data_IF_817041799691
#
_entry.id   IF_817041799691
#
_cell.length_a   1.000
_cell.length_b   1.000
_cell.length_c   1.000
_cell.angle_alpha   90.00
_cell.angle_beta   90.00
_cell.angle_gamma   90.00
#
_symmetry.space_group_name_H-M   'P 1'
#
loop_
_entity.id
_entity.type
_entity.pdbx_description
1 polymer ?
#
# COMPACT_ATOMS: atom_id res chain seq x y z
N UNK A 1 -27.70 20.61 -16.60
CA UNK A 1 -26.27 20.47 -15.40
C UNK A 1 -25.18 19.12 -16.03
N UNK A 2 -24.14 19.77 -16.56
CA UNK A 2 -22.93 18.74 -16.20
C UNK A 2 -22.42 18.16 -15.03
N UNK A 3 -22.97 16.78 -14.96
CA UNK A 3 -22.16 16.35 -13.73
C UNK A 3 -20.53 16.60 -13.73
N UNK A 4 -19.22 17.67 -12.86
CA UNK A 4 -17.92 17.71 -13.02
C UNK A 4 -17.67 16.75 -12.26
N UNK A 5 -17.12 15.52 -12.70
CA UNK A 5 -16.76 14.24 -11.71
C UNK A 5 -15.17 15.12 -11.91
N UNK A 6 -15.16 15.73 -10.35
CA UNK A 6 -13.84 15.46 -9.46
C UNK A 6 -12.99 14.59 -9.37
N UNK A 7 -11.90 14.72 -10.38
CA UNK A 7 -10.71 13.59 -10.21
C UNK A 7 -9.79 14.04 -9.51
N UNK A 8 -9.65 13.47 -8.18
CA UNK A 8 -8.39 14.12 -7.31
C UNK A 8 -7.35 13.17 -7.85
N UNK A 9 -6.05 13.41 -7.42
CA UNK A 9 -4.79 12.84 -7.86
C UNK A 9 -4.92 11.78 -7.49
N UNK A 10 -4.85 10.66 -8.03
CA UNK A 10 -4.46 9.20 -8.20
C UNK A 10 -3.50 9.51 -7.35
N UNK A 11 -3.21 8.34 -6.25
CA UNK A 11 -2.37 7.78 -5.17
C UNK A 11 -1.07 6.99 -6.05
N UNK A 12 0.56 7.58 -5.38
CA UNK A 12 1.48 7.23 -6.73
C UNK A 12 1.91 5.88 -6.13
N UNK A 13 2.51 4.85 -6.27
CA UNK A 13 2.69 3.22 -5.74
C UNK A 13 4.02 3.23 -6.25
N UNK A 14 5.13 3.22 -5.08
CA UNK A 14 6.11 3.39 -5.36
C UNK A 14 6.75 1.51 -4.63
N UNK A 15 7.39 1.03 -5.62
CA UNK A 15 7.85 -0.08 -6.03
C UNK A 15 9.55 0.03 -4.96
N UNK A 16 9.97 -0.40 -4.07
CA UNK A 16 10.85 -0.64 -3.10
C UNK A 16 11.44 -2.22 -3.31
N UNK A 17 13.04 -1.58 -3.77
CA UNK A 17 14.01 -2.85 -3.82
C UNK A 17 14.90 -2.62 -3.26
N UNK A 18 15.87 -3.68 -2.80
CA UNK A 18 16.96 -3.84 -1.74
C UNK A 18 18.35 -3.48 -2.85
N UNK A 19 18.15 -3.28 -4.04
CA UNK A 19 19.55 -3.27 -4.42
C UNK A 19 19.06 -1.66 -6.09
N UNK A 20 17.73 -1.38 -5.88
CA UNK A 20 17.91 -0.10 -6.47
C UNK A 20 17.30 0.91 -6.73
N UNK A 21 16.81 2.15 -7.60
CA UNK A 21 15.96 2.87 -7.35
C UNK A 21 14.23 2.68 -6.96
N UNK A 22 13.56 3.92 -6.41
CA UNK A 22 11.96 3.23 -6.25
C UNK A 22 11.58 2.83 -8.05
N UNK A 23 11.07 1.76 -7.75
CA UNK A 23 9.95 1.65 -9.61
C UNK A 23 8.93 2.77 -8.93
N UNK A 24 8.35 3.43 -9.84
CA UNK A 24 7.23 4.28 -9.72
C UNK A 24 6.39 3.16 -10.67
N UNK A 25 5.41 2.82 -9.97
CA UNK A 25 4.02 1.97 -10.24
C UNK A 25 2.95 3.27 -10.94
N UNK A 26 3.11 3.61 -12.13
CA UNK A 26 1.66 4.45 -12.76
C UNK A 26 0.66 3.28 -12.88
N UNK A 27 -0.38 3.48 -12.14
CA UNK A 27 -1.82 2.69 -12.05
C UNK A 27 -2.65 3.03 -13.24
N UNK A 28 -2.58 2.19 -14.28
CA UNK A 28 -3.50 1.96 -15.26
C UNK A 28 -5.26 1.75 -14.38
N UNK A 29 -5.73 3.53 -14.71
CA UNK A 29 -6.93 3.40 -13.22
C UNK A 29 -8.70 3.03 -14.37
N UNK A 30 -8.03 2.93 -15.53
CA UNK A 30 -9.34 3.46 -16.70
C UNK A 30 -10.10 1.79 -16.60
N UNK A 31 -9.61 0.86 -16.39
CA UNK A 31 -10.08 -0.43 -16.83
C UNK A 31 -10.51 -1.53 -15.45
N UNK A 32 -9.90 -1.13 -14.51
CA UNK A 32 -9.72 -2.03 -13.33
C UNK A 32 -10.44 -1.55 -12.15
N UNK A 33 -11.99 -2.50 -12.24
CA UNK A 33 -12.33 -2.49 -10.60
C UNK A 33 -12.02 -2.58 -9.59
N UNK A 34 -12.04 -2.65 -8.44
CA UNK A 34 -11.73 -3.44 -6.67
C UNK A 34 -12.11 -4.41 -7.29
N UNK A 35 -12.29 -5.41 -6.32
CA UNK A 35 -12.95 -6.53 -6.06
C UNK A 35 -14.31 -6.65 -5.92
N UNK A 36 -15.04 -7.60 -6.17
CA UNK A 36 -16.20 -6.77 -6.06
C UNK A 36 -17.13 -8.72 -5.17
N UNK A 37 -16.88 -8.66 -4.02
CA UNK A 37 -17.02 -9.94 -3.33
C UNK A 37 -18.37 -10.42 -3.00
N UNK A 38 -19.13 -11.18 -3.77
CA UNK A 38 -20.58 -11.49 -3.92
C UNK A 38 -20.99 -12.13 -2.36
N UNK A 39 -22.55 -11.96 -1.84
CA UNK A 39 -23.13 -12.28 -0.90
C UNK A 39 -22.59 -13.71 -0.52
N UNK A 40 -23.31 -14.39 -1.06
CA UNK A 40 -23.29 -16.35 -0.96
C UNK A 40 -21.79 -16.40 -0.67
N UNK A 41 -20.90 -16.18 -2.20
CA UNK A 41 -19.68 -16.55 -1.56
C UNK A 41 -18.71 -16.14 -0.22
N UNK A 42 -19.09 -14.86 -0.32
CA UNK A 42 -18.31 -14.78 1.31
C UNK A 42 -19.25 -15.26 2.28
N UNK A 43 -20.06 -15.43 2.37
CA UNK A 43 -20.98 -15.54 3.61
C UNK A 43 -19.93 -17.31 3.62
N UNK A 44 -20.18 -17.72 2.38
CA UNK A 44 -19.79 -19.74 2.51
C UNK A 44 -18.17 -19.05 2.73
N UNK A 45 -17.12 -18.03 2.52
CA UNK A 45 -15.83 -18.15 3.00
C UNK A 45 -15.85 -17.79 4.33
N UNK A 46 -16.31 -17.34 4.66
CA UNK A 46 -16.49 -16.83 6.13
C UNK A 46 -16.48 -18.27 6.91
N UNK A 47 -17.52 -18.93 6.71
CA UNK A 47 -18.05 -19.62 7.46
C UNK A 47 -16.99 -21.14 7.77
N UNK A 48 -16.18 -21.30 6.11
CA UNK A 48 -15.21 -21.99 6.43
C UNK A 48 -14.52 -21.58 6.61
N UNK A 49 -13.85 -20.46 6.72
CA UNK A 49 -13.30 -19.76 7.57
C UNK A 49 -12.88 -20.50 9.50
N UNK A 50 -14.38 -20.07 9.96
CA UNK A 50 -14.41 -19.86 11.47
C UNK A 50 -14.71 -21.44 11.68
N UNK A 51 -15.21 -22.41 11.07
CA UNK A 51 -15.67 -23.36 11.49
C UNK A 51 -14.15 -24.08 12.12
N UNK A 52 -12.87 -23.87 11.70
CA UNK A 52 -11.48 -24.54 11.46
C UNK A 52 -11.11 -24.09 13.09
N UNK A 53 -11.52 -22.52 13.45
CA UNK A 53 -10.88 -22.24 14.64
C UNK A 53 -11.92 -22.36 15.99
N UNK A 54 -10.37 -22.31 16.37
CA UNK A 54 -11.03 -21.77 18.45
C UNK A 54 -10.92 -20.49 18.69
N UNK A 55 -12.28 -20.16 19.13
CA UNK A 55 -12.35 -18.51 19.77
C UNK A 55 -10.97 -18.85 21.50
N UNK A 56 -10.69 -17.47 21.22
CA UNK A 56 -9.55 -17.79 21.97
C UNK A 56 -10.42 -16.77 23.63
N UNK A 57 -10.39 -17.05 24.62
CA UNK A 57 -10.43 -16.68 25.60
C UNK A 57 -10.41 -15.17 26.40
N UNK A 58 -9.44 -14.42 25.34
CA UNK A 58 -8.82 -13.43 25.53
C UNK A 58 -8.79 -12.71 23.97
N UNK A 59 -9.91 -12.35 23.04
CA UNK A 59 -9.77 -11.94 21.68
C UNK A 59 -8.74 -10.50 21.35
N UNK A 60 -8.79 -9.83 22.25
CA UNK A 60 -7.85 -8.57 22.28
C UNK A 60 -6.32 -9.44 22.37
N UNK A 61 -5.58 -10.05 23.56
CA UNK A 61 -4.63 -10.55 23.72
C UNK A 61 -3.81 -11.35 22.26
N UNK A 62 -5.37 -11.93 21.99
CA UNK A 62 -5.27 -12.95 20.48
C UNK A 62 -4.92 -12.31 19.47
N UNK A 63 -5.51 -11.21 19.24
CA UNK A 63 -5.45 -10.54 18.22
C UNK A 63 -4.17 -9.30 18.00
N UNK A 64 -3.42 -8.86 19.03
CA UNK A 64 -2.11 -8.14 19.62
C UNK A 64 -0.90 -9.32 19.62
N UNK A 65 -1.14 -10.83 20.09
CA UNK A 65 -0.28 -11.97 19.32
C UNK A 65 -0.15 -11.74 17.87
N UNK A 66 -1.44 -11.93 17.28
CA UNK A 66 -1.15 -12.10 15.98
C UNK A 66 -0.27 -11.30 15.21
N UNK A 67 -0.48 -9.78 15.26
CA UNK A 67 0.38 -8.38 14.67
C UNK A 67 1.47 -8.38 15.35
N UNK A 68 2.09 -8.89 16.53
CA UNK A 68 3.04 -8.42 17.28
C UNK A 68 2.98 -7.51 17.74
N UNK A 69 1.57 -6.69 18.06
CA UNK A 69 1.47 -4.94 18.92
C UNK A 69 1.64 -5.35 20.21
N UNK A 70 2.52 -4.70 20.96
CA UNK A 70 2.93 -4.80 22.39
C UNK A 70 1.84 -4.14 23.36
N UNK A 71 0.77 -4.82 23.96
CA UNK A 71 0.07 -4.32 24.98
C UNK A 71 0.51 -3.17 26.07
N UNK A 72 1.66 -2.85 25.44
CA UNK A 72 2.33 -1.98 26.02
C UNK A 72 2.53 -0.65 25.18
N UNK A 73 1.92 -1.08 24.15
CA UNK A 73 2.19 0.14 23.00
C UNK A 73 0.94 1.28 23.04
N UNK A 74 0.98 2.30 24.40
CA UNK A 74 0.31 3.40 24.59
C UNK A 74 0.16 3.67 23.63
N UNK A 75 -1.34 3.56 22.90
CA UNK A 75 -1.93 4.08 21.20
C UNK A 75 -1.06 5.93 21.75
N UNK A 76 -0.01 6.29 20.48
CA UNK A 76 -0.21 7.72 20.41
C UNK A 76 -0.77 8.16 19.79
N UNK A 77 -1.78 9.11 20.16
CA UNK A 77 -2.29 10.15 19.43
C UNK A 77 -1.58 11.54 19.23
N UNK A 78 -0.78 11.89 17.70
CA UNK A 78 -0.21 13.03 17.23
C UNK A 78 -0.79 14.03 17.46
N UNK A 79 -0.62 15.16 18.13
CA UNK A 79 -1.21 16.56 18.06
C UNK A 79 0.02 17.44 17.20
N UNK A 80 -0.57 18.34 16.67
CA UNK A 80 0.47 19.21 16.28
C UNK A 80 0.71 20.40 17.41
N UNK A 81 0.22 20.62 18.45
CA UNK A 81 0.61 21.19 19.73
C UNK A 81 1.35 20.29 20.53
N UNK A 82 0.90 19.29 20.95
CA UNK A 82 1.26 18.84 22.02
C UNK A 82 2.22 17.28 21.83
N UNK A 83 2.52 16.36 20.42
CA UNK A 83 3.33 15.79 19.88
C UNK A 83 3.11 14.59 20.15
N UNK A 84 3.42 13.60 20.43
CA UNK A 84 2.91 12.40 20.72
C UNK A 84 2.52 11.81 21.91
N UNK A 85 1.02 12.09 21.93
CA UNK A 85 0.37 11.46 23.17
C UNK A 85 0.24 10.05 23.50
N UNK A 86 0.51 9.42 24.63
CA UNK A 86 -0.08 8.36 25.51
C UNK A 86 -1.24 8.31 25.59
N UNK A 87 -1.96 7.23 25.24
CA UNK A 87 -3.59 7.48 25.15
C UNK A 87 -3.78 6.62 26.82
N UNK A 88 -2.73 5.48 26.60
CA UNK A 88 -2.85 4.97 27.92
C UNK A 88 -2.28 5.44 29.15
N UNK A 89 -2.25 6.01 30.27
CA UNK A 89 -1.95 5.82 31.48
C UNK A 89 -3.28 5.86 32.54
N UNK A 90 -2.56 5.23 33.66
CA UNK A 90 -3.50 4.67 34.96
C UNK A 90 -4.20 6.24 35.33
N UNK A 91 -5.84 6.56 35.41
CA UNK A 91 -6.19 8.09 35.75
C UNK A 91 -6.05 7.91 36.96
N UNK A 92 -5.16 9.35 37.34
CA UNK A 92 -6.07 9.71 38.46
C UNK A 92 -7.15 10.02 38.34
N UNK A 93 -7.67 9.66 39.61
CA UNK A 93 -9.41 10.56 39.85
C UNK A 93 -9.91 11.23 38.53
N UNK A 94 -9.90 10.77 37.39
CA UNK A 94 -10.22 11.51 36.10
C UNK A 94 -11.96 11.97 36.01
N UNK A 95 -11.76 13.38 35.50
CA UNK A 95 -13.31 13.08 34.83
C UNK A 95 -14.12 12.05 34.18
N UNK A 96 -13.69 11.66 33.49
CA UNK A 96 -13.38 10.48 32.53
C UNK A 96 -13.79 9.38 33.00
N UNK A 97 -13.71 8.83 34.57
CA UNK A 97 -14.04 7.39 35.49
C UNK A 97 -15.80 7.90 35.38
N UNK A 98 -16.51 8.77 35.64
CA UNK A 98 -17.64 8.90 35.96
C UNK A 98 -18.41 8.53 34.27
N UNK A 99 -17.70 9.33 33.64
CA UNK A 99 -18.42 9.21 31.76
C UNK A 99 -17.94 7.73 31.55
N UNK A 100 -16.61 7.54 31.89
CA UNK A 100 -16.85 5.38 31.31
C UNK A 100 -17.76 5.00 32.15
N UNK A 101 -17.51 4.84 33.48
CA UNK A 101 -18.84 4.11 33.82
C UNK A 101 -20.33 4.34 33.46
N UNK A 102 -20.74 5.68 32.93
CA UNK A 102 -21.53 6.03 32.49
C UNK A 102 -22.07 5.44 30.93
N UNK A 103 -20.72 5.17 30.07
CA UNK A 103 -21.15 4.48 28.68
C UNK A 103 -20.94 2.69 29.26
N UNK A 104 -20.22 2.74 29.87
CA UNK A 104 -20.42 1.20 30.39
C UNK A 104 -22.08 0.70 30.70
N UNK A 105 -22.60 1.51 31.47
CA UNK A 105 -23.89 0.95 31.82
C UNK A 105 -24.82 1.23 31.06
N UNK A 106 -24.53 2.05 30.33
CA UNK A 106 -25.60 2.25 28.90
C UNK A 106 -24.93 1.07 27.70
N UNK A 107 -23.75 0.29 27.71
CA UNK A 107 -23.49 -0.71 26.67
C UNK A 107 -23.82 -1.64 27.67
N UNK A 108 -24.02 -2.02 28.79
CA UNK A 108 -24.47 -3.23 29.51
C UNK A 108 -26.47 -3.43 29.36
N UNK A 109 -26.72 -1.75 29.33
CA UNK A 109 -28.46 -1.92 29.39
C UNK A 109 -28.98 -2.31 27.97
N UNK A 110 -27.91 -2.21 26.91
CA UNK A 110 -27.95 -2.42 25.45
C UNK A 110 -27.73 -4.11 24.79
N UNK A 111 -26.38 -4.42 25.64
CA UNK A 111 -26.70 -5.77 25.63
C UNK A 111 -28.05 -6.55 26.41
N UNK A 112 -28.65 -6.01 27.60
CA UNK A 112 -29.38 -6.63 28.05
C UNK A 112 -31.02 -6.53 27.27
N UNK A 113 -31.00 -5.54 26.83
CA UNK A 113 -31.77 -5.68 25.59
C UNK A 113 -32.24 -6.48 24.73
N UNK A 114 -30.87 -6.38 23.96
CA UNK A 114 -30.63 -7.61 23.08
C UNK A 114 -31.11 -9.30 23.90
N UNK A 115 -31.33 -9.25 25.22
CA UNK A 115 -31.47 -10.83 25.35
C UNK A 115 -30.01 -11.60 25.71
N UNK A 116 -29.33 -10.69 25.62
CA UNK A 116 -27.83 -10.68 26.06
C UNK A 116 -27.02 -10.59 27.16
N UNK A 117 -27.40 -10.27 28.59
CA UNK A 117 -27.03 -9.55 29.99
C UNK A 117 -25.66 -9.21 30.12
N UNK A 118 -24.14 -8.67 30.12
CA UNK A 118 -23.07 -8.85 30.61
C UNK A 118 -22.53 -8.03 29.20
N UNK A 119 -21.25 -8.48 28.97
CA UNK A 119 -20.61 -7.98 28.14
C UNK A 119 -20.50 -9.20 26.28
N UNK A 120 -22.20 -8.56 26.07
CA UNK A 120 -22.88 -9.18 24.98
C UNK A 120 -21.52 -9.35 23.82
N UNK A 121 -20.63 -8.07 23.74
CA UNK A 121 -19.69 -7.82 22.35
C UNK A 121 -18.36 -8.90 22.56
N UNK A 122 -17.80 -8.92 23.82
CA UNK A 122 -16.71 -9.14 24.68
C UNK A 122 -15.59 -8.24 24.59
N UNK A 123 -15.96 -6.58 24.74
CA UNK A 123 -15.23 -5.46 24.73
C UNK A 123 -14.63 -5.02 25.80
N UNK A 124 -15.38 -5.92 26.72
CA UNK A 124 -14.95 -5.62 28.13
C UNK A 124 -13.98 -6.18 28.47
N UNK A 125 -14.23 -7.71 28.50
CA UNK A 125 -13.78 -8.93 29.15
C UNK A 125 -13.66 -8.76 30.34
N UNK A 126 -12.13 -8.71 30.75
CA UNK A 126 -11.67 -8.42 32.23
C UNK A 126 -11.98 -7.21 32.75
N UNK A 127 -11.86 -5.70 32.36
CA UNK A 127 -11.99 -4.66 31.98
C UNK A 127 -13.02 -4.08 32.86
N UNK A 128 -12.91 -3.45 34.20
CA UNK A 128 -14.53 -3.10 34.76
C UNK A 128 -15.34 -2.09 33.74
N UNK A 129 -14.49 -1.21 33.37
CA UNK A 129 -15.18 -0.24 32.26
C UNK A 129 -14.24 -0.30 30.78
N UNK A 130 -15.59 0.66 29.66
CA UNK A 130 -15.09 0.86 28.44
C UNK A 130 -14.57 1.85 28.34
N UNK A 131 -12.61 1.11 27.93
CA UNK A 131 -11.66 2.06 27.81
C UNK A 131 -10.65 1.69 26.79
N UNK A 132 -10.31 2.68 26.39
CA UNK A 132 -9.03 2.77 25.29
C UNK A 132 -9.63 1.75 23.68
N UNK A 133 -8.98 0.81 24.03
CA UNK A 133 -9.39 -0.24 22.88
C UNK A 133 -10.46 -1.18 23.15
N UNK A 134 -11.11 -1.14 23.95
CA UNK A 134 -12.67 -1.83 23.71
C UNK A 134 -13.54 -0.63 23.21
N UNK A 135 -13.43 0.29 23.43
CA UNK A 135 -14.33 1.79 22.56
C UNK A 135 -14.18 1.92 21.28
N UNK A 136 -12.85 1.64 20.31
CA UNK A 136 -12.58 1.01 19.36
C UNK A 136 -13.16 -0.36 18.93
N UNK A 137 -12.74 -1.76 19.60
CA UNK A 137 -13.63 -2.71 19.14
C UNK A 137 -14.93 -2.47 19.34
N UNK A 138 -15.39 -1.72 20.29
CA UNK A 138 -17.27 -1.78 20.08
C UNK A 138 -17.50 -0.72 18.84
N UNK A 139 -16.89 0.29 18.85
CA UNK A 139 -16.99 1.20 16.88
C UNK A 139 -16.69 0.17 16.32
N UNK A 140 -16.16 -0.51 16.10
CA UNK A 140 -15.60 -1.53 14.83
C UNK A 140 -16.57 -2.53 14.83
N UNK A 141 -17.10 -3.38 15.70
CA UNK A 141 -18.26 -3.87 16.01
C UNK A 141 -19.51 -3.23 15.24
N UNK A 142 -19.76 -2.22 15.72
CA UNK A 142 -21.59 -1.83 14.95
C UNK A 142 -20.79 -1.19 13.25
N UNK A 143 -19.33 -1.05 12.83
CA UNK A 143 -19.16 -0.56 11.79
C UNK A 143 -19.91 -1.64 10.63
N UNK A 144 -19.01 -2.53 11.18
CA UNK A 144 -18.81 -4.01 10.23
C UNK A 144 -20.54 -4.21 10.74
N UNK A 145 -21.37 -4.57 11.24
CA UNK A 145 -22.18 -5.50 11.43
C UNK A 145 -23.60 -4.52 10.52
N UNK A 146 -23.31 -2.97 10.66
CA UNK A 146 -24.57 -2.22 9.31
C UNK A 146 -23.77 -2.52 8.32
N UNK A 147 -22.89 -3.08 7.67
CA UNK A 147 -22.64 -3.27 6.16
C UNK A 147 -22.97 -4.09 5.89
N UNK A 148 -22.47 -4.97 6.52
CA UNK A 148 -22.41 -6.62 6.30
C UNK A 148 -22.95 -7.86 6.83
N UNK A 149 -24.52 -7.29 7.08
CA UNK A 149 -25.09 -7.64 7.87
C UNK A 149 -25.48 -9.76 7.49
N UNK A 150 -25.22 -9.94 6.25
CA UNK A 150 -24.73 -11.39 5.95
C UNK A 150 -23.88 -12.44 6.88
N UNK A 151 -22.94 -11.44 6.69
CA UNK A 151 -21.62 -12.12 7.67
C UNK A 151 -22.09 -12.83 9.03
N UNK A 152 -23.08 -12.27 9.84
CA UNK A 152 -24.20 -12.80 10.85
C UNK A 152 -24.40 -14.11 10.81
N UNK A 153 -24.79 -14.80 9.73
CA UNK A 153 -25.56 -15.41 9.17
C UNK A 153 -24.16 -16.72 9.32
N UNK A 154 -23.30 -16.46 9.16
CA UNK A 154 -21.85 -17.13 9.07
C UNK A 154 -21.89 -17.76 10.34
N UNK A 155 -22.40 -17.27 11.44
CA UNK A 155 -21.83 -17.21 12.48
C UNK A 155 -23.18 -18.37 13.40
N UNK A 156 -24.05 -18.56 12.84
CA UNK A 156 -25.54 -19.02 13.58
C UNK A 156 -24.91 -20.07 14.08
N UNK A 157 -24.65 -21.31 12.98
CA UNK A 157 -24.74 -22.68 13.47
C UNK A 157 -22.97 -22.99 14.43
N UNK A 158 -22.69 -21.70 14.73
CA UNK A 158 -21.16 -21.93 15.77
C UNK A 158 -21.39 -22.04 17.36
N UNK A 159 -20.42 -22.95 18.07
CA UNK A 159 -20.62 -23.22 19.13
C UNK A 159 -20.62 -22.25 19.94
N UNK A 160 -19.51 -21.77 19.54
CA UNK A 160 -20.12 -19.45 20.38
C UNK A 160 -19.15 -18.67 19.45
N UNK A 161 -20.84 -18.10 18.89
CA UNK A 161 -20.97 -17.05 17.52
C UNK A 161 -20.45 -15.44 18.71
N UNK A 162 -20.73 -15.30 19.51
CA UNK A 162 -20.23 -14.30 20.08
C UNK A 162 -18.53 -14.06 20.66
N UNK A 163 -17.84 -15.51 20.51
CA UNK A 163 -16.38 -15.19 21.00
C UNK A 163 -15.95 -15.64 19.76
N UNK A 164 -16.61 -15.76 18.63
CA UNK A 164 -15.46 -15.99 17.18
C UNK A 164 -15.96 -14.30 16.54
N UNK A 165 -16.88 -13.65 16.60
CA UNK A 165 -17.55 -12.20 16.04
C UNK A 165 -16.49 -11.55 17.08
N UNK A 166 -16.43 -11.36 18.38
CA UNK A 166 -15.37 -10.47 19.20
C UNK A 166 -13.52 -11.28 18.65
N UNK A 167 -13.55 -12.29 18.17
CA UNK A 167 -12.16 -12.33 17.99
C UNK A 167 -12.02 -11.71 16.31
N UNK A 168 -12.97 -11.92 15.38
CA UNK A 168 -12.54 -10.86 14.07
C UNK A 168 -12.83 -9.33 14.74
N UNK A 169 -13.80 -8.38 15.27
CA UNK A 169 -13.37 -7.11 15.97
C UNK A 169 -12.31 -6.69 16.61
N UNK A 170 -12.00 -7.57 17.54
CA UNK A 170 -10.81 -7.28 18.03
C UNK A 170 -9.45 -7.53 16.99
N UNK A 171 -9.46 -8.35 16.12
CA UNK A 171 -8.47 -8.59 14.93
C UNK A 171 -7.90 -7.47 14.18
N UNK A 172 -9.54 -6.78 13.64
CA UNK A 172 -9.81 -5.69 12.93
C UNK A 172 -9.81 -4.42 13.46
N UNK A 173 -9.79 -4.16 14.94
CA UNK A 173 -9.55 -2.92 15.52
C UNK A 173 -7.69 -2.95 15.60
N UNK A 174 -6.99 -4.46 15.97
CA UNK A 174 -5.91 -4.02 16.50
C UNK A 174 -5.11 -3.91 14.82
N UNK A 175 -5.36 -4.18 14.13
CA UNK A 175 -4.83 -4.27 12.99
C UNK A 175 -5.40 -2.73 12.40
N UNK A 176 -6.37 -2.29 12.10
CA UNK A 176 -6.91 -0.97 12.09
C UNK A 176 -5.88 0.46 12.68
N UNK A 177 -5.48 -0.32 13.95
CA UNK A 177 -4.89 0.69 14.91
C UNK A 177 -3.33 1.21 14.46
N UNK A 178 -2.85 0.32 14.08
CA UNK A 178 -1.18 0.46 13.33
C UNK A 178 -2.00 1.64 12.09
N UNK A 179 -3.12 2.05 11.52
CA UNK A 179 -3.25 3.28 11.02
C UNK A 179 -2.82 4.54 11.63
N UNK A 180 -2.66 4.62 13.03
CA UNK A 180 -3.28 5.67 13.57
C UNK A 180 -1.87 6.54 13.93
N UNK A 181 -0.53 5.71 13.56
CA UNK A 181 1.05 6.02 12.97
C UNK A 181 0.50 7.60 12.15
N UNK A 182 1.21 8.52 12.34
CA UNK A 182 1.34 9.47 10.61
C UNK A 182 1.32 9.05 9.50
N UNK A 183 2.99 8.19 9.37
CA UNK A 183 3.10 7.47 8.29
C UNK A 183 3.01 6.08 8.87
N UNK A 184 1.89 5.08 8.91
CA UNK A 184 2.36 3.62 8.57
C UNK A 184 3.32 2.97 8.19
N UNK A 185 3.98 2.30 8.79
CA UNK A 185 4.92 1.01 8.21
C UNK A 185 3.99 -0.11 8.76
N UNK A 186 4.10 -1.24 8.05
CA UNK A 186 3.92 -2.45 8.53
C UNK A 186 5.15 -3.14 7.71
N UNK A 187 6.38 -3.65 8.53
CA UNK A 187 7.69 -4.36 8.23
C UNK A 187 7.62 -5.51 9.17
N UNK A 188 6.46 -6.20 9.51
CA UNK A 188 6.64 -7.39 10.60
C UNK A 188 5.27 -8.47 9.72
N UNK A 189 6.14 -10.17 9.49
CA UNK A 189 5.41 -10.44 8.72
C UNK A 189 3.92 -10.92 7.97
N UNK A 190 3.09 -11.07 9.32
CA UNK A 190 1.79 -10.98 8.69
C UNK A 190 1.06 -9.85 8.57
N UNK A 191 1.45 -8.67 9.08
CA UNK A 191 0.58 -7.12 8.70
C UNK A 191 1.12 -6.62 7.50
N UNK A 192 2.48 -7.25 7.08
CA UNK A 192 2.90 -6.82 6.08
C UNK A 192 1.92 -7.69 4.98
N UNK A 193 2.13 -8.82 4.58
CA UNK A 193 1.05 -9.77 3.86
C UNK A 193 -0.34 -9.62 3.82
N UNK A 194 -0.90 -9.34 5.23
CA UNK A 194 -2.06 -9.24 4.82
C UNK A 194 -2.74 -7.36 4.21
N UNK A 195 -2.20 -6.61 4.36
CA UNK A 195 -1.86 -5.28 3.97
C UNK A 195 -1.39 -4.92 2.21
N UNK A 196 -0.67 -5.71 1.88
CA UNK A 196 -0.46 -6.07 0.43
C UNK A 196 -1.36 -6.68 -0.17
N UNK A 197 -2.19 -7.48 0.27
CA UNK A 197 -3.69 -8.41 0.38
C UNK A 197 -4.29 -7.42 -0.36
N UNK A 198 -4.68 -6.66 0.78
CA UNK A 198 -5.92 -6.16 1.07
C UNK A 198 -6.08 -4.76 0.26
N UNK A 199 -4.73 -4.06 -0.28
CA UNK A 199 -4.49 -3.15 -1.22
C UNK A 199 -4.57 -3.95 -2.59
N UNK A 200 -4.55 -4.84 -2.97
CA UNK A 200 -4.54 -5.71 -4.42
C UNK A 200 -6.36 -6.19 -4.32
N UNK A 201 -7.11 -6.20 -3.51
CA UNK A 201 -8.48 -6.28 -2.72
C UNK A 201 -9.36 -5.00 -3.11
N UNK A 202 -8.61 -4.16 -2.99
CA UNK A 202 -9.75 -2.79 -2.53
C UNK A 202 -9.38 -1.69 -2.69
N UNK A 203 -7.39 -1.75 -3.49
CA UNK A 203 -6.94 -0.62 -4.43
C UNK A 203 -6.24 0.50 -3.22
N UNK A 204 -5.72 0.96 -3.76
CA UNK A 204 -4.39 2.25 -2.95
C UNK A 204 -5.54 2.96 -2.32
N UNK A 205 -6.13 3.91 -3.50
CA UNK A 205 -7.39 5.35 -2.90
C UNK A 205 -8.09 5.33 -1.54
N UNK A 206 -8.80 3.61 -2.03
CA UNK A 206 -10.04 2.90 -0.90
C UNK A 206 -9.07 2.74 0.49
N UNK A 207 -8.40 2.24 0.59
CA UNK A 207 -7.15 1.68 1.56
C UNK A 207 -6.80 3.20 2.32
N UNK A 208 -6.41 3.68 1.51
CA UNK A 208 -6.32 5.33 2.06
C UNK A 208 -7.45 5.98 3.05
N UNK A 209 -8.45 5.93 1.89
CA UNK A 209 -9.91 6.39 2.78
C UNK A 209 -10.35 5.64 3.83
N UNK A 210 -10.06 4.29 4.02
CA UNK A 210 -10.49 3.72 5.15
C UNK A 210 -9.47 3.97 6.16
N UNK A 211 -7.73 4.16 6.02
CA UNK A 211 -6.89 5.14 6.89
C UNK A 211 -7.44 6.42 7.60
N UNK A 212 -7.81 7.04 6.44
CA UNK A 212 -9.02 8.26 7.31
C UNK A 212 -9.46 8.36 7.98
N UNK A 213 -10.93 7.18 7.50
CA UNK A 213 -12.16 7.20 8.10
C UNK A 213 -11.72 6.29 9.42
N UNK A 214 -10.75 5.52 9.23
CA UNK A 214 -10.42 5.27 11.04
C UNK A 214 -10.06 6.34 11.69
N UNK A 215 -8.98 6.97 11.72
CA UNK A 215 -8.51 8.00 12.40
C UNK A 215 -9.70 8.99 12.91
N UNK A 216 -10.33 9.25 12.14
CA UNK A 216 -11.74 9.70 12.76
C UNK A 216 -12.44 9.12 13.62
N UNK A 217 -12.71 8.41 13.21
CA UNK A 217 -13.35 7.56 14.04
C UNK A 217 -13.23 7.28 15.45
N UNK A 218 -11.32 7.02 15.34
CA UNK A 218 -10.51 7.33 16.80
C UNK A 218 -10.77 8.49 17.42
N UNK A 219 -10.95 9.35 17.12
CA UNK A 219 -11.00 10.83 17.45
C UNK A 219 -11.94 10.89 17.89
N UNK A 220 -13.48 10.90 17.31
CA UNK A 220 -14.76 11.10 17.80
C UNK A 220 -14.51 9.88 19.22
N UNK A 221 -14.40 8.81 19.17
CA UNK A 221 -14.49 7.65 20.04
C UNK A 221 -13.89 8.15 21.45
N UNK A 222 -12.80 8.46 21.37
CA UNK A 222 -11.76 9.41 22.47
C UNK A 222 -12.44 10.11 23.02
N UNK A 223 -13.52 11.06 22.58
CA UNK A 223 -14.05 12.26 23.13
C UNK A 223 -16.13 11.79 23.56
N UNK A 224 -16.10 10.64 23.00
CA UNK A 224 -17.39 9.71 22.89
C UNK A 224 -17.82 10.09 24.58
N UNK A 225 -19.24 10.59 24.90
CA UNK A 225 -19.17 10.42 26.40
C UNK A 225 -20.71 10.28 26.48
N UNK A 226 -21.09 9.04 25.31
CA UNK A 226 -22.42 8.32 25.35
C UNK A 226 -22.13 7.06 24.54
N UNK A 227 -23.33 5.80 25.54
CA UNK A 227 -22.97 4.72 24.36
C UNK A 227 -23.61 5.08 22.94
N UNK A 228 -24.41 5.66 22.91
CA UNK A 228 -25.19 6.45 21.68
C UNK A 228 -24.25 6.96 20.43
N UNK A 229 -23.22 7.94 21.09
CA UNK A 229 -22.19 8.23 20.43
C UNK A 229 -21.52 7.51 19.85
N UNK A 230 -20.63 6.38 20.69
CA UNK A 230 -19.91 5.34 19.98
C UNK A 230 -20.56 4.44 18.81
N UNK A 231 -21.85 4.35 19.11
CA UNK A 231 -22.59 3.46 18.28
C UNK A 231 -22.82 4.15 16.62
N UNK A 232 -23.63 5.31 16.73
CA UNK A 232 -23.17 6.23 15.42
C UNK A 232 -22.02 6.39 15.13
N UNK A 233 -21.19 6.65 15.79
CA UNK A 233 -19.80 7.15 15.25
C UNK A 233 -19.19 5.90 14.08
N UNK A 234 -19.03 3.88 14.99
CA UNK A 234 -19.07 3.01 14.05
C UNK A 234 -19.91 3.08 13.19
N UNK A 235 -21.35 3.71 12.82
CA UNK A 235 -22.24 3.45 11.69
C UNK A 235 -21.45 4.03 10.80
N UNK A 236 -20.94 5.12 10.74
CA UNK A 236 -20.27 5.99 9.85
C UNK A 236 -19.10 5.82 9.37
N UNK A 237 -18.14 5.01 10.26
CA UNK A 237 -17.41 4.64 9.89
C UNK A 237 -17.61 3.13 8.71
N UNK A 238 -18.52 2.42 8.75
CA UNK A 238 -19.19 1.93 8.39
C UNK A 238 -19.41 1.81 7.06
N UNK A 239 -20.16 3.04 6.85
CA UNK A 239 -20.53 3.71 5.48
C UNK A 239 -19.36 4.41 4.91
N UNK A 240 -18.38 4.88 5.56
CA UNK A 240 -16.85 5.42 4.75
C UNK A 240 -16.02 3.47 4.04
N UNK A 241 -16.47 2.58 4.90
CA UNK A 241 -15.31 1.00 4.54
C UNK A 241 -16.70 0.96 3.32
N UNK A 242 -18.22 0.99 3.11
CA UNK A 242 -18.57 0.19 2.14
C UNK A 242 -18.79 -1.22 2.15
N UNK A 243 -19.71 -1.64 1.07
CA UNK A 243 -19.95 -2.73 1.44
C UNK A 243 -18.47 -4.15 0.98
N UNK A 244 -18.01 -3.65 -0.51
CA UNK A 244 -16.76 -4.66 -0.89
C UNK A 244 -15.69 -4.43 0.06
N UNK A 245 -15.20 -3.30 0.01
CA UNK A 245 -14.07 -2.97 0.95
C UNK A 245 -14.22 -3.87 2.63
N UNK A 246 -16.02 -3.57 3.30
CA UNK A 246 -15.83 -4.17 4.40
C UNK A 246 -15.93 -5.64 4.46
N UNK A 247 -16.44 -6.26 3.21
CA UNK A 247 -16.23 -7.62 2.83
C UNK A 247 -14.57 -8.39 2.92
N UNK A 248 -14.10 -7.75 2.01
CA UNK A 248 -12.41 -7.87 1.63
C UNK A 248 -12.26 -7.33 3.19
N UNK A 249 -12.47 -6.84 3.80
CA UNK A 249 -11.43 -6.25 5.34
C UNK A 249 -11.72 -7.50 6.13
N UNK A 250 -12.58 -7.98 6.38
CA UNK A 250 -13.68 -9.09 7.23
C UNK A 250 -12.96 -10.41 6.65
N UNK A 251 -12.93 -10.82 5.48
CA UNK A 251 -12.43 -11.80 5.15
C UNK A 251 -11.02 -12.41 4.95
N UNK A 252 -10.08 -11.47 4.95
CA UNK A 252 -8.58 -11.54 5.19
C UNK A 252 -8.16 -11.83 6.40
N UNK A 253 -9.08 -10.59 7.32
CA UNK A 253 -8.48 -11.14 8.95
C UNK A 253 -9.27 -11.89 9.14
N UNK A 254 -10.50 -12.57 8.69
CA UNK A 254 -10.88 -13.66 9.30
C UNK A 254 -9.58 -14.75 9.31
N UNK A 255 -9.36 -14.81 7.58
CA UNK A 255 -8.41 -15.55 7.33
C UNK A 255 -6.95 -15.77 8.29
N UNK A 256 -6.48 -14.37 8.32
CA UNK A 256 -5.48 -14.17 9.34
C UNK A 256 -5.11 -14.98 10.59
N UNK A 257 -6.95 -14.79 10.90
CA UNK A 257 -6.49 -15.46 12.59
C UNK A 257 -6.01 -16.52 12.63
N UNK A 258 -4.88 -17.10 13.51
CA UNK A 258 -4.36 -18.78 14.34
C UNK A 258 -2.97 -18.71 12.94
N UNK A 259 -2.85 -17.85 11.84
CA UNK A 259 -2.00 -17.89 11.08
C UNK A 259 -0.63 -17.37 11.01
N UNK A 260 0.54 -17.79 10.29
CA UNK A 260 1.66 -16.86 9.81
C UNK A 260 1.36 -16.48 8.83
N UNK A 261 2.69 -15.29 8.80
CA UNK A 261 2.80 -14.62 7.12
C UNK A 261 2.56 -15.31 6.17
N UNK A 262 3.45 -16.93 6.16
CA UNK A 262 3.38 -17.42 5.47
C UNK A 262 2.53 -18.51 5.15
N UNK A 263 1.84 -18.94 6.12
CA UNK A 263 0.40 -19.54 5.84
C UNK A 263 -0.89 -18.73 5.77
N UNK A 264 -1.00 -17.75 6.35
CA UNK A 264 -1.84 -16.58 5.30
C UNK A 264 -1.18 -16.59 4.36
N UNK A 265 -0.37 -16.08 3.40
CA UNK A 265 0.32 -16.41 1.99
C UNK A 265 -0.29 -17.33 1.07
N UNK A 266 -0.01 -18.29 1.57
CA UNK A 266 -0.23 -19.97 0.86
C UNK A 266 -1.95 -20.26 0.58
N UNK A 267 -2.51 -19.62 1.77
CA UNK A 267 -4.41 -19.55 1.76
C UNK A 267 -4.74 -18.39 0.73
N UNK A 268 -4.33 -17.12 0.81
CA UNK A 268 -4.51 -16.43 0.18
C UNK A 268 -5.04 -16.34 -1.18
N UNK A 269 -4.25 -17.44 -2.15
CA UNK A 269 -4.93 -17.73 -3.64
C UNK A 269 -6.42 -18.62 -3.61
N UNK A 270 -6.58 -19.32 -2.03
CA UNK A 270 -7.98 -20.45 -2.32
C UNK A 270 -8.83 -19.35 -1.59
N UNK A 271 -9.02 -17.92 -1.37
CA UNK A 271 -9.81 -16.84 -1.07
C UNK A 271 -10.54 -16.45 -2.20
N UNK A 272 -11.73 -16.28 -2.40
CA UNK A 272 -12.86 -15.98 -3.45
C UNK A 272 -12.09 -14.39 -3.49
N UNK A 273 -12.40 -14.10 -4.67
CA UNK A 273 -12.22 -12.76 -5.29
C UNK A 273 -10.18 -12.68 -5.54
N UNK A 274 -10.03 -13.58 -5.33
CA UNK A 274 -8.26 -13.58 -5.71
C UNK A 274 -7.56 -13.75 -7.11
N UNK A 275 -8.34 -14.04 -7.74
CA UNK A 275 -7.30 -14.12 -8.89
C UNK A 275 -7.81 -12.78 -9.96
N UNK A 276 -8.92 -11.84 -9.37
CA UNK A 276 -9.37 -10.46 -9.23
C UNK A 276 -8.23 -9.52 -8.86
N UNK A 277 -8.35 -9.92 -7.45
CA UNK A 277 -7.55 -9.28 -6.87
C UNK A 277 -6.03 -9.14 -7.55
N UNK A 278 -5.51 -10.79 -7.88
CA UNK A 278 -4.28 -10.43 -8.32
C UNK A 278 -4.23 -9.72 -9.77
N UNK A 279 -4.98 -9.30 -10.58
CA UNK A 279 -5.04 -8.42 -11.63
C UNK A 279 -4.89 -7.16 -11.24
N UNK A 280 -5.78 -6.85 -10.71
CA UNK A 280 -6.16 -5.38 -9.55
C UNK A 280 -4.87 -4.78 -8.78
N UNK A 281 -4.22 -5.79 -8.26
CA UNK A 281 -2.92 -5.81 -7.51
C UNK A 281 -1.75 -5.69 -8.45
N UNK A 282 -1.85 -5.88 -9.59
CA UNK A 282 -0.61 -5.64 -11.05
C UNK A 282 -1.29 -4.64 -11.35
N UNK A 283 -2.00 -4.31 -11.79
CA UNK A 283 -2.64 -3.00 -12.17
C UNK A 283 -2.57 -1.44 -12.19
N UNK A 284 -2.41 -1.81 -10.14
CA UNK A 284 -3.03 -0.51 -9.40
C UNK A 284 -1.60 -0.50 -8.98
N UNK A 285 -0.72 -1.82 -8.31
CA UNK A 285 0.13 -1.69 -6.99
C UNK A 285 1.09 -2.02 -7.59
N UNK A 286 1.03 -2.70 -9.00
CA UNK A 286 2.53 -3.43 -9.33
C UNK A 286 3.01 -4.52 -9.16
N UNK A 287 1.97 -5.37 -8.20
CA UNK A 287 2.34 -6.61 -7.42
C UNK A 287 1.07 -7.67 -8.07
N UNK A 288 1.28 -9.00 -7.98
CA UNK A 288 0.14 -9.66 -7.98
C UNK A 288 0.38 -10.67 -6.65
N UNK A 289 -1.09 -11.33 -6.04
CA UNK A 289 -1.26 -12.01 -5.13
C UNK A 289 -0.30 -13.21 -4.81
N UNK A 290 0.28 -13.82 -5.81
CA UNK A 290 1.30 -14.96 -5.58
C UNK A 290 2.63 -14.04 -5.09
N UNK A 291 2.93 -12.80 -5.43
CA UNK A 291 4.38 -12.37 -4.85
C UNK A 291 3.87 -11.26 -3.48
N UNK A 292 3.05 -11.49 -2.63
CA UNK A 292 2.32 -11.16 -1.25
C UNK A 292 3.92 -11.58 -0.61
N UNK A 293 3.78 -12.91 -0.62
CA UNK A 293 4.63 -13.45 0.67
C UNK A 293 6.17 -12.89 0.29
N UNK A 294 6.48 -12.18 -0.82
CA UNK A 294 7.90 -11.34 -1.11
C UNK A 294 7.76 -10.41 -0.49
N UNK A 295 6.50 -9.53 0.14
CA UNK A 295 6.35 -8.01 0.49
C UNK A 295 7.37 -8.02 1.60
N UNK A 296 8.45 -7.36 1.68
CA UNK A 296 9.11 -7.17 3.15
C UNK A 296 8.18 -6.10 4.31
N UNK A 297 8.28 -5.37 3.57
CA UNK A 297 7.61 -3.96 4.18
C UNK A 297 6.96 -3.42 3.12
N UNK A 298 5.05 -2.45 3.53
CA UNK A 298 4.46 -1.30 3.12
C UNK A 298 4.47 -0.09 4.14
N UNK A 299 4.83 1.00 3.51
CA UNK A 299 4.40 2.25 3.90
C UNK A 299 3.90 3.03 3.23
N UNK A 300 3.10 3.55 4.05
CA UNK A 300 1.97 4.35 3.78
C UNK A 300 1.77 6.07 3.64
N UNK A 301 1.95 6.77 3.19
CA UNK A 301 1.89 8.08 3.01
C UNK A 301 0.90 9.19 2.74
N UNK A 302 0.55 10.44 2.69
CA UNK A 302 -0.25 11.09 2.10
C UNK A 302 -0.37 11.18 0.99
N UNK A 303 0.44 10.63 -0.25
CA UNK A 303 1.05 11.10 -1.52
C UNK A 303 1.09 9.80 -2.22
N UNK A 304 1.57 8.67 -1.74
CA UNK A 304 2.27 7.27 -1.87
C UNK A 304 1.91 6.48 -1.22
N UNK A 305 1.94 4.93 -1.67
CA UNK A 305 2.17 3.59 -0.53
C UNK A 305 3.11 3.02 -1.62
N UNK A 306 4.52 2.79 -0.51
CA UNK A 306 5.74 2.33 -1.04
C UNK A 306 5.53 1.06 -0.88
N UNK A 307 5.70 -0.06 -1.45
CA UNK A 307 5.73 -1.54 -0.92
C UNK A 307 7.60 -1.93 -1.52
N UNK A 308 8.00 -2.67 -0.34
CA UNK A 308 9.23 -3.02 0.14
C UNK A 308 9.48 -4.51 -0.67
N UNK A 309 10.09 -5.05 -1.75
CA UNK A 309 10.29 -6.56 -2.07
C UNK A 309 11.46 -6.95 -2.35
N UNK A 310 11.26 -8.37 -1.39
CA UNK A 310 13.03 -8.93 -1.29
C UNK A 310 13.28 -9.10 -3.09
N UNK A 311 14.61 -9.56 -2.84
CA UNK A 311 15.72 -9.06 -3.64
C UNK A 311 15.05 -10.20 -5.46
N UNK A 312 14.98 -11.58 -4.70
CA UNK A 312 14.81 -12.07 -5.60
C UNK A 312 13.01 -12.34 -6.63
N UNK A 313 12.09 -11.67 -5.55
CA UNK A 313 10.90 -11.03 -6.20
C UNK A 313 10.79 -9.90 -7.82
N UNK A 314 11.96 -8.98 -7.80
CA UNK A 314 11.93 -8.72 -8.91
C UNK A 314 12.30 -8.78 -10.03
N UNK A 315 12.92 -10.44 -10.06
CA UNK A 315 12.95 -10.91 -11.26
C UNK A 315 11.71 -11.52 -12.00
N UNK A 316 11.07 -11.48 -11.65
CA UNK A 316 9.60 -12.14 -11.96
C UNK A 316 8.20 -11.24 -11.69
N UNK A 317 8.28 -9.76 -10.98
CA UNK A 317 7.60 -8.81 -11.35
C UNK A 317 8.01 -7.85 -12.79
N UNK A 318 9.72 -7.65 -12.70
CA UNK A 318 10.42 -6.82 -13.88
C UNK A 318 9.74 -7.92 -15.41
N UNK A 319 9.82 -9.21 -15.32
CA UNK A 319 9.30 -9.79 -16.66
C UNK A 319 7.93 -9.70 -16.75
N UNK A 320 7.10 -9.62 -16.00
CA UNK A 320 5.57 -9.71 -16.28
C UNK A 320 5.15 -8.28 -16.40
N UNK A 321 5.92 -6.79 -16.36
CA UNK A 321 5.33 -5.55 -16.25
C UNK A 321 5.87 -5.41 -17.45
N UNK A 322 6.63 -6.41 -18.58
CA UNK A 322 6.61 -6.11 -19.95
C UNK A 322 5.41 -5.52 -20.53
N UNK A 323 4.35 -5.24 -20.29
CA UNK A 323 2.73 -4.74 -20.95
C UNK A 323 2.51 -3.51 -20.22
N UNK A 324 3.14 -3.32 -19.29
CA UNK A 324 3.01 -1.75 -18.88
C UNK A 324 3.58 -0.79 -18.24
N UNK A 325 3.74 0.42 -19.12
CA UNK A 325 4.78 1.28 -19.16
C UNK A 325 5.30 2.01 -17.94
N UNK A 326 6.56 0.99 -17.00
CA UNK A 326 7.60 1.56 -16.28
C UNK A 326 8.60 2.75 -16.55
N UNK A 327 7.61 3.50 -16.05
CA UNK A 327 8.38 5.25 -15.57
C UNK A 327 8.88 5.32 -14.07
N UNK A 328 10.73 5.65 -14.09
CA UNK A 328 11.04 6.24 -13.37
C UNK A 328 10.85 7.56 -12.56
N UNK A 329 10.59 7.83 -11.28
CA UNK A 329 10.26 9.41 -11.27
C UNK A 329 11.61 9.90 -10.34
N UNK A 330 11.91 11.37 -10.73
CA UNK A 330 11.20 12.58 -10.63
C UNK A 330 11.89 13.40 -12.21
N UNK A 331 11.41 14.75 -12.23
CA UNK A 331 11.46 15.91 -12.55
C UNK A 331 11.15 16.03 -14.21
N UNK A 332 10.38 17.19 -14.47
CA UNK A 332 9.65 17.64 -15.63
C UNK A 332 10.62 18.20 -16.53
N UNK A 333 10.54 17.74 -17.70
CA UNK A 333 11.36 17.70 -19.33
C UNK A 333 11.03 17.19 -19.85
N UNK A 334 11.41 17.36 -21.16
CA UNK A 334 10.81 16.66 -22.72
C UNK A 334 12.52 15.42 -22.76
N UNK A 335 11.88 14.27 -23.29
CA UNK A 335 13.05 13.66 -23.17
C UNK A 335 13.75 13.63 -24.18
N UNK A 336 15.32 13.20 -23.59
CA UNK A 336 16.27 13.74 -24.06
C UNK A 336 17.42 12.58 -24.87
N UNK A 337 17.14 11.88 -26.15
CA UNK A 337 18.18 10.90 -26.31
C UNK A 337 19.82 11.29 -26.31
N UNK A 338 20.50 10.77 -25.43
CA UNK A 338 21.86 10.71 -24.83
C UNK A 338 22.76 10.86 -26.54
N UNK A 339 22.43 9.75 -27.05
CA UNK A 339 23.12 9.31 -28.29
C UNK A 339 21.81 9.80 -29.48
N UNK A 340 22.06 10.54 -30.24
CA UNK A 340 21.00 10.75 -30.91
C UNK A 340 20.04 10.38 -32.28
N UNK A 341 19.03 10.22 -32.37
CA UNK A 341 18.51 9.21 -33.72
C UNK A 341 18.17 10.21 -34.88
N UNK A 342 18.12 11.29 -34.65
CA UNK A 342 17.57 12.36 -35.04
C UNK A 342 18.74 13.34 -36.56
N UNK A 343 19.86 12.76 -36.77
CA UNK A 343 21.08 12.93 -36.84
C UNK A 343 21.80 12.31 -38.38
N UNK A 344 20.71 11.50 -38.69
CA UNK A 344 20.90 10.70 -39.86
C UNK A 344 21.86 11.02 -41.26
N UNK A 345 21.27 12.72 -41.68
CA UNK A 345 21.48 12.54 -43.26
C UNK A 345 22.19 13.94 -42.66
N UNK A 346 22.34 14.67 -42.01
CA UNK A 346 22.85 16.25 -41.39
C UNK A 346 24.86 16.23 -41.09
N UNK A 347 25.31 17.09 -41.35
CA UNK A 347 26.85 17.52 -41.60
C UNK A 347 27.03 18.37 -40.50
N UNK A 348 25.84 19.15 -40.23
CA UNK A 348 26.27 20.29 -39.12
C UNK A 348 26.93 19.66 -37.74
N UNK A 349 27.50 20.25 -36.85
CA UNK A 349 27.70 19.97 -36.02
C UNK A 349 28.79 18.62 -36.07
N UNK A 350 29.38 18.83 -36.78
CA UNK A 350 29.90 17.24 -37.03
C UNK A 350 29.39 15.70 -37.79
N UNK A 351 28.02 16.44 -37.74
CA UNK A 351 27.70 14.84 -38.04
C UNK A 351 27.73 14.27 -39.52
N UNK A 352 27.16 13.22 -39.87
CA UNK A 352 25.89 12.52 -39.40
C UNK A 352 26.55 11.52 -38.22
N UNK A 353 25.67 12.18 -37.45
CA UNK A 353 25.82 11.36 -36.10
C UNK A 353 25.04 9.84 -35.75
N UNK A 354 24.00 9.87 -36.28
CA UNK A 354 23.13 8.69 -35.52
C UNK A 354 23.67 7.36 -36.40
N UNK A 355 24.14 7.49 -37.57
CA UNK A 355 24.90 6.17 -38.16
C UNK A 355 26.07 5.75 -37.59
N UNK A 356 26.77 6.71 -36.92
CA UNK A 356 27.65 5.87 -35.69
C UNK A 356 27.68 5.92 -34.50
N UNK A 357 26.71 6.46 -33.65
CA UNK A 357 25.80 5.94 -32.66
C UNK A 357 25.58 3.97 -32.93
N UNK A 358 24.51 4.24 -34.03
CA UNK A 358 23.69 3.16 -34.56
C UNK A 358 24.95 1.69 -34.43
N UNK A 359 26.26 1.78 -34.73
CA UNK A 359 27.07 1.22 -35.26
C UNK A 359 27.68 0.45 -33.64
N UNK A 360 27.53 1.27 -32.24
CA UNK A 360 27.95 1.23 -31.03
C UNK A 360 26.59 0.37 -30.43
N UNK A 361 25.59 0.54 -30.76
CA UNK A 361 24.06 0.30 -30.32
C UNK A 361 23.84 -1.18 -30.89
N UNK A 362 24.25 -1.53 -32.31
CA UNK A 362 24.06 -3.22 -33.41
C UNK A 362 25.08 -3.38 -32.37
N UNK A 363 26.61 -3.08 -32.07
CA UNK A 363 27.38 -4.06 -31.49
C UNK A 363 26.90 -4.73 -29.92
N UNK A 364 25.97 -3.97 -29.15
CA UNK A 364 25.39 -4.15 -27.75
C UNK A 364 24.06 -4.95 -27.96
N UNK A 365 23.42 -5.25 -29.16
CA UNK A 365 22.00 -5.70 -29.83
C UNK A 365 21.14 -4.72 -29.20
N UNK A 366 21.34 -3.34 -28.98
CA UNK A 366 20.61 -2.27 -28.93
C UNK A 366 20.24 -1.78 -29.74
N UNK A 367 19.14 -0.64 -29.72
CA UNK A 367 18.82 0.48 -30.27
C UNK A 367 18.90 1.94 -29.74
N UNK A 368 18.51 2.90 -30.84
CA UNK A 368 19.06 3.88 -30.24
C UNK A 368 17.47 4.73 -29.45
N UNK A 369 16.15 3.84 -29.95
CA UNK A 369 15.22 4.08 -28.90
C UNK A 369 15.23 3.32 -27.48
N UNK A 370 16.62 2.73 -27.15
CA UNK A 370 16.11 1.85 -25.77
C UNK A 370 16.21 3.14 -24.89
N UNK A 371 15.40 3.11 -23.71
CA UNK A 371 15.08 3.15 -22.42
C UNK A 371 16.31 4.35 -21.67
N UNK A 372 17.82 2.83 -21.94
CA UNK A 372 19.32 3.64 -21.59
C UNK A 372 19.57 4.76 -21.97
N UNK A 373 18.58 4.74 -23.36
CA UNK A 373 19.64 5.96 -24.11
C UNK A 373 19.01 7.21 -24.41
N UNK A 374 17.74 7.32 -23.25
CA UNK A 374 16.86 8.51 -23.23
C UNK A 374 16.86 9.05 -21.66
N UNK A 375 17.29 10.30 -21.35
CA UNK A 375 17.27 11.39 -20.10
C UNK A 375 16.57 12.36 -19.86
N UNK A 376 15.81 12.13 -19.48
CA UNK A 376 15.11 13.71 -19.14
C UNK A 376 16.10 14.97 -18.46
N UNK A 377 15.92 15.96 -19.09
CA UNK A 377 16.33 17.26 -18.94
C UNK A 377 15.56 18.89 -19.09
N UNK A 378 15.58 18.95 -17.37
CA UNK A 378 14.89 20.61 -17.20
C UNK A 378 15.75 21.53 -18.78
N UNK A 379 15.06 22.11 -19.08
CA UNK A 379 15.48 23.59 -20.22
C UNK A 379 16.47 22.75 -20.99
N UNK A 380 16.19 21.76 -21.20
CA UNK A 380 17.10 20.94 -22.69
C UNK A 380 16.61 21.79 -23.81
N UNK A 381 17.75 22.27 -24.74
CA UNK A 381 17.44 22.84 -25.98
C UNK A 381 18.99 22.51 -27.11
N UNK A 382 17.87 22.01 -28.17
CA UNK A 382 18.10 21.15 -29.41
C UNK A 382 18.90 22.15 -30.15
N UNK A 383 19.53 22.19 -31.48
CA UNK A 383 20.24 21.53 -31.03
C UNK A 383 21.58 21.53 -30.82
N UNK A 384 22.29 20.03 -30.90
CA UNK A 384 23.51 20.16 -29.63
C UNK A 384 24.88 20.56 -30.36
N UNK A 385 25.68 21.11 -29.53
CA UNK A 385 27.16 21.67 -30.16
C UNK A 385 27.78 20.07 -30.47
N UNK A 386 28.93 20.05 -31.40
CA UNK A 386 29.71 18.86 -31.69
C UNK A 386 30.47 18.71 -30.78
N UNK A 387 30.95 19.55 -29.58
CA UNK A 387 31.65 18.71 -28.45
C UNK A 387 30.69 18.03 -27.51
N UNK A 388 29.49 18.30 -27.51
CA UNK A 388 28.71 17.02 -26.97
C UNK A 388 28.70 15.56 -27.91
N UNK A 389 28.57 15.62 -28.80
CA UNK A 389 28.31 14.65 -29.65
C UNK A 389 29.78 13.49 -29.64
N UNK A 390 31.13 14.50 -30.01
CA UNK A 390 32.12 13.86 -29.65
C UNK A 390 32.60 13.33 -28.08
N UNK A 391 31.97 13.96 -27.13
CA UNK A 391 31.93 13.29 -25.68
C UNK A 391 31.22 12.25 -25.73
N UNK A 392 29.90 11.97 -25.75
CA UNK A 392 29.53 11.01 -26.08
C UNK A 392 29.74 9.56 -26.96
N UNK A 393 29.81 10.03 -27.90
CA UNK A 393 30.41 8.98 -28.67
C UNK A 393 31.48 8.02 -28.45
N UNK A 394 32.53 9.68 -28.07
CA UNK A 394 34.05 8.90 -27.22
C UNK A 394 33.66 7.58 -26.45
N UNK A 395 32.97 8.07 -25.28
CA UNK A 395 32.66 7.62 -24.22
C UNK A 395 31.94 6.28 -24.03
N UNK A 396 30.90 6.38 -25.13
CA UNK A 396 30.56 4.95 -25.52
C UNK A 396 31.19 4.10 -26.40
N UNK A 397 31.85 4.45 -27.30
CA UNK A 397 33.27 3.66 -28.25
C UNK A 397 34.05 3.08 -27.13
N UNK A 398 34.85 3.72 -26.04
CA UNK A 398 35.37 3.40 -25.26
C UNK A 398 35.16 2.62 -24.60
N UNK A 399 33.68 2.35 -23.67
CA UNK A 399 33.40 1.95 -22.82
C UNK A 399 32.97 0.03 -23.60
N UNK A 400 32.74 0.57 -25.14
CA UNK A 400 32.59 -0.72 -25.72
C UNK A 400 33.66 -1.37 -26.39
N UNK A 401 34.95 -0.93 -26.27
CA UNK A 401 35.82 -1.17 -26.78
C UNK A 401 36.59 -2.54 -26.70
N UNK A 402 36.37 -3.10 -25.31
CA UNK A 402 37.26 -4.18 -25.26
C UNK A 402 36.09 -5.62 -24.89
N UNK A 403 34.82 -5.43 -25.02
CA UNK A 403 33.91 -6.26 -24.79
C UNK A 403 34.08 -7.31 -26.26
N UNK A 404 33.59 -8.52 -25.62
CA UNK A 404 33.77 -9.69 -26.88
C UNK A 404 32.63 -10.72 -27.19
N UNK A 405 31.51 -10.27 -26.25
CA UNK A 405 30.13 -10.27 -26.58
C UNK A 405 29.32 -9.79 -26.20
N UNK A 406 27.95 -9.70 -27.58
CA UNK A 406 26.59 -9.06 -27.24
C UNK A 406 26.50 -8.58 -26.10
N UNK A 407 25.68 -9.46 -25.12
CA UNK A 407 25.61 -9.20 -23.62
C UNK A 407 27.20 -8.66 -22.99
N UNK A 408 28.09 -8.78 -23.05
CA UNK A 408 29.77 -7.72 -22.11
C UNK A 408 29.06 -6.17 -22.39
N UNK A 409 28.84 -6.10 -24.53
CA UNK A 409 29.00 -5.09 -25.09
C UNK A 409 27.07 -4.10 -24.37
N UNK A 410 26.50 -4.68 -24.42
CA UNK A 410 25.33 -4.42 -23.53
C UNK A 410 25.55 -4.20 -22.47
N UNK A 411 25.91 -5.02 -21.54
CA UNK A 411 26.33 -4.55 -20.04
C UNK A 411 27.20 -3.43 -20.25
N UNK A 412 27.90 -3.23 -20.81
CA UNK A 412 29.25 -1.66 -20.60
C UNK A 412 28.67 -0.64 -21.82
N UNK A 413 27.69 -0.64 -22.43
CA UNK A 413 27.17 0.67 -23.01
C UNK A 413 26.12 0.91 -22.43
N UNK A 414 25.13 0.16 -21.09
CA UNK A 414 23.95 0.54 -20.81
C UNK A 414 24.66 1.61 -19.53
N UNK A 415 25.85 0.73 -18.60
CA UNK A 415 26.52 1.21 -17.96
C UNK A 415 27.06 2.61 -17.83
N UNK A 416 27.41 3.42 -19.35
CA UNK A 416 28.34 4.08 -19.73
C UNK A 416 27.12 5.36 -19.57
N UNK A 417 26.02 5.00 -20.70
CA UNK A 417 24.63 5.69 -20.44
C UNK A 417 24.27 6.05 -19.42
N UNK A 418 24.19 5.19 -18.17
CA UNK A 418 23.72 5.63 -16.78
C UNK A 418 24.42 6.91 -16.36
N UNK A 419 25.93 6.29 -16.63
CA UNK A 419 27.18 7.64 -16.55
C UNK A 419 26.83 8.82 -17.27
N UNK A 420 26.58 8.85 -18.50
CA UNK A 420 26.19 10.34 -19.19
C UNK A 420 24.95 10.50 -18.68
N UNK A 421 24.18 10.25 -18.50
CA UNK A 421 22.54 10.22 -18.02
C UNK A 421 22.59 11.09 -16.98
N UNK A 422 23.41 10.43 -16.11
CA UNK A 422 23.93 11.39 -14.68
C UNK A 422 24.38 13.01 -14.78
N UNK A 423 25.66 12.83 -15.71
CA UNK A 423 26.31 13.83 -15.57
C UNK A 423 25.17 14.58 -16.66
N UNK A 424 24.31 14.56 -17.48
CA UNK A 424 23.39 15.76 -18.68
C UNK A 424 22.85 15.90 -17.99
N UNK A 425 21.52 15.08 -16.72
CA UNK A 425 20.50 15.65 -15.83
C UNK A 425 21.21 15.93 -14.59
N UNK A 426 22.56 16.30 -14.34
CA UNK A 426 22.65 17.11 -13.25
C UNK A 426 23.23 18.34 -13.19
N UNK A 427 22.74 19.24 -12.98
CA UNK A 427 22.33 20.91 -13.17
C UNK A 427 24.18 21.21 -12.82
N UNK A 428 24.84 21.87 -14.46
CA UNK A 428 25.95 22.80 -13.73
C UNK A 428 27.48 21.58 -14.12
N UNK A 429 27.08 20.27 -14.14
CA UNK A 429 28.07 19.66 -15.28
C UNK A 429 28.32 20.07 -16.57
N UNK A 430 29.42 19.93 -16.99
CA UNK A 430 30.12 20.19 -18.76
C UNK A 430 28.56 19.46 -19.61
N UNK A 431 28.68 18.18 -19.26
CA UNK A 431 27.42 17.80 -20.10
C UNK A 431 26.27 18.38 -20.62
N UNK A 432 25.69 19.07 -19.01
CA UNK A 432 24.14 19.46 -18.53
C UNK A 432 24.41 21.17 -19.15
N UNK A 433 25.24 21.91 -19.30
CA UNK A 433 25.70 23.12 -19.49
C UNK A 433 25.81 22.87 -21.31
N UNK A 434 26.04 21.65 -22.13
CA UNK A 434 26.11 21.87 -23.28
C UNK A 434 24.56 21.85 -24.06
N UNK A 435 23.38 21.08 -23.21
CA UNK A 435 22.16 20.67 -23.70
C UNK A 435 21.50 21.60 -22.82
N UNK A 436 21.60 22.57 -22.20
CA UNK A 436 20.70 23.81 -21.80
C UNK A 436 21.45 25.15 -22.11
N UNK A 437 22.28 24.93 -22.40
CA UNK A 437 23.17 26.31 -23.12
C UNK A 437 23.27 27.24 -21.78
N UNK A 438 23.39 26.82 -20.88
CA UNK A 438 23.72 28.10 -19.08
C UNK A 438 25.01 28.27 -19.33
N UNK A 439 25.63 28.96 -18.73
CA UNK A 439 26.94 29.38 -19.03
C UNK A 439 27.76 28.47 -17.90
#
# INVERSE_FOLDING_TARGET
MALSTTCGPSRVVRLDTVQGQPLIHVSSTDDVKPVALEEEEFTRAIAKELRQKRPSLNPEEAARELFEVPPRSGWYRYTQREGVVPLNGQLPASPWAEVNARVTQEYLRFCKALGKPGDCRNVLMSNPLLTGDGRYALGMSFAIEEIVPEMMQSFKDMADPEALKASLYWTMTIYAAMWLAPEPVFSKGLATAVTATFVCYIGVDTFWTLIQGWRRLVDVLEHATSFAAIREAGKKYGKVMGKNSARAFALLLTASIGQTAAGFSAKVPTLPGSAQASVSGAAQAGIRLTEVAQVEAVAVTADAVTIALAPNAVATTAQSVSGAVSRPVDAEGPEHHIASDKFSTSTNNGGPWTPRYQELFDKAGMTLDDAANKVRVPHHKGPHPQAYHEEVFRRLRDATLECRSIQECRAALTSELQRLGRQISTPGTRLNKLVTRRP
#
